data_IF_101991486372
#
_entry.id   IF_101991486372
#
_cell.length_a   1.000
_cell.length_b   1.000
_cell.length_c   1.000
_cell.angle_alpha   90.00
_cell.angle_beta   90.00
_cell.angle_gamma   90.00
#
_symmetry.space_group_name_H-M   'P 1'
#
loop_
_entity.id
_entity.type
_entity.pdbx_description
1 polymer ?
#
# COMPACT_ATOMS: atom_id res chain seq x y z
N UNK A 1 22.04 24.10 -36.51
CA UNK A 1 22.26 23.89 -34.98
C UNK A 1 21.49 24.13 -34.13
N UNK A 2 21.04 23.02 -34.19
CA UNK A 2 19.48 22.42 -33.24
C UNK A 2 19.72 22.45 -32.00
N UNK A 3 18.85 23.32 -31.26
CA UNK A 3 18.52 23.35 -29.90
C UNK A 3 17.71 22.21 -29.49
N UNK A 4 18.33 21.12 -29.05
CA UNK A 4 17.80 20.23 -28.73
C UNK A 4 17.01 20.30 -27.06
N UNK A 5 15.61 20.98 -27.11
CA UNK A 5 14.52 21.52 -26.26
C UNK A 5 14.75 20.38 -25.29
N UNK A 6 15.49 20.24 -24.21
CA UNK A 6 15.15 19.68 -23.07
C UNK A 6 13.24 19.37 -22.95
N UNK A 7 13.02 19.00 -23.21
CA UNK A 7 11.47 18.00 -22.46
C UNK A 7 11.38 18.95 -20.83
N UNK A 8 11.08 19.93 -20.18
CA UNK A 8 11.04 19.85 -18.84
C UNK A 8 10.53 18.93 -18.33
N UNK A 9 10.93 17.70 -17.71
CA UNK A 9 10.02 16.96 -17.10
C UNK A 9 8.58 17.15 -16.20
N UNK A 10 7.95 17.05 -16.65
CA UNK A 10 6.45 17.37 -15.87
C UNK A 10 6.22 17.09 -14.53
N UNK A 11 5.90 18.01 -13.55
CA UNK A 11 6.05 17.55 -12.23
C UNK A 11 4.72 16.68 -12.19
N UNK A 12 5.22 15.35 -11.50
CA UNK A 12 4.86 14.37 -11.34
C UNK A 12 3.30 14.58 -10.46
N UNK A 13 2.25 13.95 -10.82
CA UNK A 13 1.13 14.32 -9.81
C UNK A 13 0.89 13.19 -8.86
N UNK A 14 1.60 11.89 -9.43
CA UNK A 14 1.63 10.67 -8.43
C UNK A 14 2.91 9.73 -8.25
N UNK A 15 3.37 10.15 -6.96
CA UNK A 15 4.80 9.29 -6.60
C UNK A 15 4.16 7.92 -6.13
N UNK A 16 4.72 7.01 -6.64
CA UNK A 16 4.06 5.68 -6.35
C UNK A 16 5.62 5.32 -4.93
N UNK A 17 5.65 4.71 -3.92
CA UNK A 17 6.66 4.46 -3.25
C UNK A 17 6.66 3.10 -2.98
N UNK A 18 7.81 2.33 -3.54
CA UNK A 18 7.88 0.59 -3.66
C UNK A 18 8.97 0.66 -2.44
N UNK A 19 8.66 0.16 -1.04
CA UNK A 19 9.45 -0.68 -0.59
C UNK A 19 10.08 -1.86 -0.27
N UNK A 20 11.93 -1.91 -1.13
CA UNK A 20 12.20 -3.41 -0.79
C UNK A 20 13.47 -3.86 -0.43
N UNK A 21 13.27 -4.77 -0.16
CA UNK A 21 14.11 -5.51 0.96
C UNK A 21 14.09 -7.14 0.29
N UNK A 22 15.69 -7.81 -0.12
CA UNK A 22 15.71 -8.89 -0.67
C UNK A 22 14.30 -9.30 -1.41
N UNK A 23 13.84 -8.31 -2.48
CA UNK A 23 13.38 -8.50 -3.92
C UNK A 23 13.70 -8.73 -5.25
N UNK A 24 14.61 -9.56 -5.08
CA UNK A 24 15.23 -9.67 -6.56
C UNK A 24 14.59 -10.64 -7.46
N UNK A 25 13.77 -11.48 -6.90
CA UNK A 25 12.74 -12.10 -7.44
C UNK A 25 11.22 -11.83 -8.43
N UNK A 26 10.83 -10.79 -7.62
CA UNK A 26 9.88 -9.63 -7.77
C UNK A 26 9.53 -9.08 -8.25
N UNK A 27 10.48 -8.10 -8.03
CA UNK A 27 10.43 -6.81 -8.09
C UNK A 27 10.45 -6.06 -9.38
N UNK A 28 10.80 -6.37 -10.50
CA UNK A 28 10.07 -6.39 -11.76
C UNK A 28 9.28 -6.50 -12.50
N UNK A 29 8.29 -7.28 -12.08
CA UNK A 29 7.01 -7.42 -11.91
C UNK A 29 6.11 -6.36 -11.68
N UNK A 30 6.65 -5.82 -9.93
CA UNK A 30 6.07 -4.75 -9.46
C UNK A 30 6.14 -3.29 -9.92
N UNK A 31 7.19 -3.17 -10.57
CA UNK A 31 7.72 -2.00 -11.58
C UNK A 31 6.97 -2.32 -13.22
N UNK A 32 7.20 -3.18 -13.76
CA UNK A 32 6.45 -3.38 -14.81
C UNK A 32 5.20 -3.07 -14.67
N UNK A 33 4.10 -3.49 -13.49
CA UNK A 33 2.47 -2.77 -13.38
C UNK A 33 2.63 -1.39 -13.06
N UNK A 34 3.72 -0.59 -12.60
CA UNK A 34 3.64 0.61 -12.62
C UNK A 34 3.74 1.39 -13.98
N UNK A 35 4.82 1.26 -14.79
CA UNK A 35 4.58 1.12 -16.06
C UNK A 35 3.54 1.58 -16.91
N UNK A 36 2.74 0.03 -16.77
CA UNK A 36 1.56 -0.18 -17.50
C UNK A 36 0.32 0.79 -17.15
N UNK A 37 0.16 1.86 -16.18
CA UNK A 37 -0.95 2.46 -15.65
C UNK A 37 -1.12 3.41 -16.14
N UNK A 38 -2.36 3.53 -16.67
CA UNK A 38 -3.11 3.77 -17.49
C UNK A 38 -3.77 5.25 -17.33
N UNK A 39 -3.31 5.52 -16.54
CA UNK A 39 -4.06 6.94 -15.29
C UNK A 39 -3.85 8.36 -16.53
N UNK A 40 -3.37 8.37 -17.47
CA UNK A 40 -3.05 9.62 -17.99
C UNK A 40 -2.22 11.24 -17.14
N UNK A 41 -2.21 10.74 -15.99
CA UNK A 41 -1.17 11.51 -15.22
C UNK A 41 0.15 11.35 -15.42
N UNK A 42 1.27 12.54 -14.86
CA UNK A 42 2.37 12.69 -14.92
C UNK A 42 2.74 11.47 -13.59
N UNK A 43 3.59 10.03 -13.31
CA UNK A 43 3.99 10.07 -12.19
C UNK A 43 5.82 9.56 -11.92
N UNK A 44 5.87 9.15 -10.92
CA UNK A 44 7.39 8.99 -10.73
C UNK A 44 6.93 7.36 -9.91
N UNK A 45 7.95 6.55 -9.83
CA UNK A 45 7.92 5.60 -8.73
C UNK A 45 9.37 5.77 -8.46
N UNK A 46 9.21 6.18 -7.35
CA UNK A 46 10.49 5.83 -6.01
C UNK A 46 10.50 4.65 -5.10
N UNK A 47 11.90 3.36 -5.51
CA UNK A 47 12.13 2.37 -5.24
C UNK A 47 13.22 2.24 -4.12
N UNK A 48 12.43 1.83 -3.05
CA UNK A 48 13.03 2.83 -1.56
C UNK A 48 14.19 1.32 -1.33
N UNK A 49 14.61 1.05 -1.32
CA UNK A 49 15.69 -0.49 -1.02
C UNK A 49 16.78 -0.35 0.81
N UNK A 50 16.00 -1.27 1.07
CA UNK A 50 16.36 -1.37 2.73
C UNK A 50 17.32 -2.08 2.80
N UNK A 51 18.44 -1.90 2.13
CA UNK A 51 20.16 -2.19 2.31
C UNK A 51 19.51 -3.71 1.72
N UNK A 52 19.11 -4.25 0.70
CA UNK A 52 19.20 -5.45 0.09
C UNK A 52 20.48 -6.31 -0.41
N UNK A 53 20.57 -7.22 0.10
CA UNK A 53 22.25 -7.92 -0.06
C UNK A 53 21.94 -9.47 -1.80
N UNK A 54 20.99 -9.00 -1.81
CA UNK A 54 20.32 -9.84 -3.06
C UNK A 54 20.69 -9.22 -4.46
N UNK A 55 20.10 -9.77 -5.24
CA UNK A 55 20.40 -8.74 -6.71
C UNK A 55 19.41 -7.77 -6.82
N UNK A 56 18.45 -7.13 -6.18
CA UNK A 56 17.26 -6.51 -6.05
C UNK A 56 17.50 -4.93 -7.03
N UNK A 57 19.18 -4.57 -6.40
CA UNK A 57 19.94 -3.50 -7.03
C UNK A 57 19.98 -3.54 -9.06
N UNK A 58 20.15 -4.91 -9.02
CA UNK A 58 20.94 -5.49 -10.42
C UNK A 58 19.07 -5.65 -11.47
N UNK A 59 18.37 -5.95 -10.66
CA UNK A 59 16.86 -6.14 -10.98
C UNK A 59 16.31 -4.70 -11.64
N UNK A 60 16.62 -3.94 -10.70
CA UNK A 60 15.76 -2.77 -10.23
C UNK A 60 16.82 -1.70 -11.66
N UNK A 61 18.12 -2.00 -11.69
CA UNK A 61 18.86 -1.23 -13.09
C UNK A 61 18.33 -1.74 -14.43
N UNK A 62 17.71 -2.87 -14.77
CA UNK A 62 16.72 -3.45 -15.59
C UNK A 62 15.88 -2.08 -16.70
N UNK A 63 15.37 -1.57 -15.50
CA UNK A 63 14.64 -0.01 -15.91
C UNK A 63 15.06 1.07 -15.48
N UNK A 64 16.72 1.38 -15.44
CA UNK A 64 17.11 3.02 -15.65
C UNK A 64 16.95 3.53 -16.68
N UNK A 65 16.53 3.15 -18.15
CA UNK A 65 16.66 3.86 -19.12
C UNK A 65 15.01 4.54 -19.01
N UNK A 66 14.05 4.55 -18.02
CA UNK A 66 12.54 5.07 -17.97
C UNK A 66 13.12 6.19 -16.57
N UNK A 67 13.35 7.59 -17.40
CA UNK A 67 13.94 8.34 -16.57
C UNK A 67 12.36 8.96 -15.03
N UNK A 68 11.50 8.55 -15.30
CA UNK A 68 10.61 8.60 -13.82
C UNK A 68 10.66 7.28 -13.04
N UNK A 69 11.60 6.58 -12.85
CA UNK A 69 11.66 5.29 -12.01
C UNK A 69 13.42 5.63 -11.30
N UNK A 70 13.24 6.07 -10.28
CA UNK A 70 14.33 6.34 -9.45
C UNK A 70 14.71 5.15 -8.04
N UNK A 71 15.99 4.73 -8.10
CA UNK A 71 16.47 3.89 -7.13
C UNK A 71 17.06 4.46 -6.06
N UNK A 72 16.83 4.64 -4.79
CA UNK A 72 17.33 4.82 -3.19
C UNK A 72 17.40 4.22 -2.36
N UNK A 73 18.75 3.65 -2.36
CA UNK A 73 18.94 2.67 -0.81
C UNK A 73 19.56 3.31 0.06
N UNK A 74 19.12 2.71 1.05
CA UNK A 74 19.40 3.30 2.48
C UNK A 74 20.65 2.57 3.15
N UNK A 75 21.41 3.07 3.93
CA UNK A 75 22.71 2.65 4.50
C UNK A 75 22.73 1.62 5.38
N UNK A 76 21.90 1.30 6.06
CA UNK A 76 21.42 0.08 6.65
C UNK A 76 19.92 -0.35 6.47
N UNK A 77 19.74 -1.61 7.39
CA UNK A 77 18.19 -1.90 7.09
C UNK A 77 17.25 -1.80 8.18
N UNK A 78 16.36 -0.32 7.86
CA UNK A 78 16.14 0.12 9.07
C UNK A 78 14.13 -0.36 9.32
N UNK A 79 13.92 -1.38 8.53
CA UNK A 79 12.03 -2.11 8.20
C UNK A 79 11.30 -1.18 7.07
N UNK A 80 10.21 -1.75 6.37
CA UNK A 80 9.84 -1.28 5.80
C UNK A 80 8.51 0.14 6.38
N UNK A 81 8.35 0.48 7.49
CA UNK A 81 8.16 1.85 7.50
C UNK A 81 8.75 2.95 7.68
N UNK A 82 10.21 2.64 7.96
CA UNK A 82 11.42 3.70 7.62
C UNK A 82 11.55 4.11 5.97
N UNK A 83 11.41 2.77 5.27
CA UNK A 83 11.57 2.92 3.53
C UNK A 83 10.28 3.49 3.31
N UNK A 84 9.26 3.71 3.34
CA UNK A 84 8.23 4.30 3.03
C UNK A 84 7.83 5.54 3.36
N UNK A 85 8.69 6.59 4.87
CA UNK A 85 9.16 7.44 5.16
C UNK A 85 9.78 8.20 4.13
N UNK A 86 11.08 7.42 3.96
CA UNK A 86 11.60 7.86 2.93
C UNK A 86 11.29 7.90 1.94
N UNK A 87 9.94 7.52 0.92
CA UNK A 87 9.65 7.87 -0.06
C UNK A 87 8.87 8.71 -0.01
N UNK A 88 7.89 8.87 0.90
CA UNK A 88 7.26 10.29 1.41
C UNK A 88 7.81 11.51 1.70
N UNK A 89 9.22 11.65 2.41
CA UNK A 89 9.65 12.80 1.88
C UNK A 89 10.20 12.88 0.79
N UNK A 90 10.87 12.13 0.29
CA UNK A 90 11.41 11.99 -1.46
C UNK A 90 10.37 12.80 -2.44
N UNK A 91 9.17 12.04 -2.64
CA UNK A 91 8.16 12.38 -3.56
C UNK A 91 7.85 13.91 -3.30
N UNK A 92 7.73 13.86 -5.04
CA UNK A 92 7.51 15.59 -5.63
C UNK A 92 6.00 15.20 -6.01
N UNK A 93 5.04 14.01 -5.68
CA UNK A 93 3.70 13.96 -6.30
C UNK A 93 2.72 15.03 -5.18
N UNK A 94 1.69 15.14 -5.76
CA UNK A 94 0.64 15.65 -4.97
C UNK A 94 -0.46 14.46 -4.48
N UNK A 95 -0.56 13.39 -5.00
CA UNK A 95 -0.85 12.40 -4.02
C UNK A 95 0.43 10.67 -4.25
N UNK A 96 0.30 9.96 -3.20
CA UNK A 96 1.36 9.30 -2.82
C UNK A 96 0.52 7.49 -2.80
N UNK A 97 0.94 6.22 -3.82
CA UNK A 97 0.63 5.19 -3.74
C UNK A 97 1.75 4.45 -3.04
N UNK A 98 1.65 3.40 -2.70
CA UNK A 98 2.53 2.06 -2.29
C UNK A 98 2.38 1.09 -2.22
N UNK A 99 3.29 0.33 -2.92
CA UNK A 99 3.40 -0.79 -3.54
C UNK A 99 4.06 -1.92 -3.01
N UNK A 100 4.20 -2.75 -2.01
CA UNK A 100 5.07 -3.68 -1.77
C UNK A 100 5.58 -3.92 -3.08
N UNK A 101 7.37 -4.63 -3.07
CA UNK A 101 8.15 -5.03 -4.21
C UNK A 101 7.67 -6.71 -4.91
N UNK A 102 6.71 -7.62 -4.16
CA UNK A 102 6.43 -8.38 -4.24
C UNK A 102 4.82 -8.92 -4.73
N UNK A 103 4.20 -7.77 -4.82
CA UNK A 103 2.86 -7.26 -5.11
C UNK A 103 2.75 -6.51 -6.94
N UNK A 104 1.65 -6.67 -7.16
CA UNK A 104 1.34 -5.88 -8.70
C UNK A 104 0.20 -5.37 -8.61
N UNK A 105 0.04 -4.50 -9.85
CA UNK A 105 -1.69 -4.02 -9.86
C UNK A 105 -1.99 -4.00 -11.46
N UNK A 106 -3.31 -3.97 -11.35
CA UNK A 106 -3.89 -3.91 -12.69
C UNK A 106 -3.94 -2.34 -13.06
N UNK A 107 -3.53 -2.85 -14.33
CA UNK A 107 -3.56 -1.16 -15.29
C UNK A 107 -4.24 -0.23 -15.11
N UNK A 108 -5.51 0.03 -14.95
CA UNK A 108 -6.48 0.96 -14.51
C UNK A 108 -6.45 1.21 -13.16
N UNK A 109 -5.60 0.45 -12.35
CA UNK A 109 -5.70 0.99 -10.91
C UNK A 109 -6.21 2.41 -10.39
N UNK A 110 -4.33 3.63 -10.89
CA UNK A 110 -4.33 4.58 -10.73
C UNK A 110 -5.48 5.30 -11.10
N UNK A 111 -5.88 5.23 -12.41
CA UNK A 111 -7.27 5.99 -13.23
C UNK A 111 -8.19 5.64 -12.16
N UNK A 112 -8.95 4.45 -12.29
CA UNK A 112 -10.01 4.63 -11.12
C UNK A 112 -10.47 5.22 -9.71
N UNK A 113 -8.72 5.27 -9.14
CA UNK A 113 -8.77 5.85 -7.69
C UNK A 113 -9.02 7.50 -7.93
N UNK A 114 -8.02 7.72 -9.02
CA UNK A 114 -8.16 9.48 -9.30
C UNK A 114 -9.17 10.10 -10.02
N UNK A 115 -10.18 9.16 -10.57
CA UNK A 115 -11.38 9.61 -10.86
C UNK A 115 -12.06 9.50 -9.73
N UNK A 116 -12.42 8.75 -8.63
CA UNK A 116 -12.81 8.72 -7.58
C UNK A 116 -13.01 9.99 -6.38
N UNK A 117 -10.95 9.72 -6.53
CA UNK A 117 -11.07 11.56 -5.46
C UNK A 117 -11.34 12.16 -6.30
N UNK A 118 -11.30 12.93 -7.45
CA UNK A 118 -11.91 13.85 -8.33
C UNK A 118 -13.45 14.29 -7.88
N UNK A 119 -14.31 12.88 -7.86
CA UNK A 119 -15.77 13.07 -7.33
C UNK A 119 -15.89 13.31 -6.93
N UNK A 120 -15.35 12.64 -5.24
CA UNK A 120 -15.80 12.88 -3.89
C UNK A 120 -14.78 13.75 -2.95
N UNK A 121 -13.93 14.05 -3.32
CA UNK A 121 -12.72 15.10 -2.64
C UNK A 121 -12.36 13.74 -1.56
N UNK A 122 -12.06 12.75 -1.52
CA UNK A 122 -11.48 12.56 -0.69
C UNK A 122 -10.12 12.23 -0.34
N UNK A 123 -10.30 12.30 0.92
CA UNK A 123 -8.10 12.17 1.31
C UNK A 123 -7.78 10.63 0.97
N UNK A 124 -8.19 9.63 0.62
CA UNK A 124 -7.85 8.61 0.81
C UNK A 124 -9.24 7.64 0.54
N UNK A 125 -7.86 7.16 -1.14
CA UNK A 125 -8.92 5.91 -2.10
C UNK A 125 -8.25 4.74 -1.87
N UNK A 126 -8.94 3.47 -1.68
CA UNK A 126 -8.42 2.17 -1.76
C UNK A 126 -9.03 1.39 -2.69
N UNK A 127 -8.73 0.10 -3.39
CA UNK A 127 -9.20 -0.93 -4.14
C UNK A 127 -8.79 -1.71 -3.41
N UNK A 128 -10.24 -2.97 -4.03
CA UNK A 128 -10.05 -4.36 -3.16
C UNK A 128 -8.68 -5.25 -4.04
N UNK A 129 -8.84 -5.98 -3.13
CA UNK A 129 -7.43 -6.90 -3.85
C UNK A 129 -7.71 -8.59 -4.00
N UNK A 130 -7.06 -9.04 -4.88
CA UNK A 130 -6.68 -10.74 -5.55
C UNK A 130 -5.61 -11.10 -4.61
N UNK A 131 -5.77 -12.68 -3.63
CA UNK A 131 -4.39 -13.29 -3.41
C UNK A 131 -4.18 -13.87 -4.56
N UNK A 132 -2.91 -14.10 -4.45
CA UNK A 132 -1.31 -15.11 -5.65
C UNK A 132 -1.18 -15.48 -4.94
N UNK A 133 -0.62 -16.64 -5.34
CA UNK A 133 -0.05 -18.13 -4.93
C UNK A 133 1.46 -17.39 -5.32
N UNK A 134 2.60 -17.86 -4.53
CA UNK A 134 3.82 -17.70 -4.71
C UNK A 134 4.32 -17.65 -6.22
N UNK A 135 4.20 -17.79 -7.15
CA UNK A 135 4.23 -18.01 -8.00
C UNK A 135 3.85 -17.32 -9.00
N UNK A 136 2.29 -16.40 -8.66
CA UNK A 136 1.87 -15.14 -9.02
C UNK A 136 0.50 -15.98 -9.74
N UNK A 137 0.31 -16.96 -9.63
CA UNK A 137 -0.72 -17.75 -10.45
C UNK A 137 -2.12 -17.13 -9.24
N UNK A 138 -3.49 -17.41 -9.35
CA UNK A 138 -4.72 -16.67 -8.61
C UNK A 138 -4.74 -17.71 -7.80
N UNK A 139 -5.26 -17.76 -6.68
CA UNK A 139 -5.67 -18.58 -5.80
C UNK A 139 -7.02 -18.16 -5.39
N UNK A 140 -7.69 -17.57 -6.37
CA UNK A 140 -9.45 -18.01 -6.68
C UNK A 140 -10.10 -17.05 -5.55
N UNK A 141 -9.23 -16.09 -4.64
CA UNK A 141 -9.70 -15.46 -3.58
C UNK A 141 -9.52 -14.32 -3.62
N UNK A 142 -10.69 -13.11 -3.69
CA UNK A 142 -10.85 -11.87 -4.21
C UNK A 142 -11.69 -11.35 -2.95
N UNK A 143 -10.90 -10.27 -2.66
CA UNK A 143 -11.39 -9.45 -1.08
C UNK A 143 -11.53 -8.09 -1.56
N UNK A 144 -13.05 -7.77 -1.28
CA UNK A 144 -13.45 -6.24 -1.69
C UNK A 144 -13.22 -5.45 -0.78
N UNK A 145 -14.04 -4.05 -0.92
CA UNK A 145 -13.66 -3.14 -0.38
C UNK A 145 -14.87 -2.45 -0.29
N UNK A 146 -15.47 -1.95 1.07
CA UNK A 146 -16.52 -1.27 1.33
C UNK A 146 -15.99 0.23 0.66
N UNK A 147 -17.73 0.67 -0.09
CA UNK A 147 -17.25 2.22 -1.14
C UNK A 147 -17.19 3.16 -0.11
N UNK A 148 -17.67 3.21 1.41
CA UNK A 148 -17.33 4.17 2.24
C UNK A 148 -16.52 3.79 3.65
N UNK A 149 -15.35 3.88 4.06
CA UNK A 149 -14.71 3.24 5.08
C UNK A 149 -14.69 4.96 6.14
N UNK A 150 -15.70 4.51 7.45
CA UNK A 150 -15.19 5.15 8.04
C UNK A 150 -13.93 5.15 9.11
N UNK A 151 -13.62 5.72 10.32
CA UNK A 151 -13.19 5.67 11.13
C UNK A 151 -13.23 4.49 12.26
N UNK A 152 -14.87 5.23 12.43
CA UNK A 152 -15.43 3.82 13.40
C UNK A 152 -15.42 2.01 13.03
N UNK A 153 -15.47 1.93 11.26
CA UNK A 153 -15.61 0.77 10.89
C UNK A 153 -13.98 0.16 10.85
N UNK A 154 -12.95 0.92 10.68
CA UNK A 154 -11.18 0.73 10.57
C UNK A 154 -11.26 0.33 11.84
N UNK A 155 -11.71 0.64 12.99
CA UNK A 155 -11.07 0.75 14.51
C UNK A 155 -11.81 -1.44 14.59
N UNK A 156 -12.97 -2.15 14.13
CA UNK A 156 -13.30 -2.72 14.39
C UNK A 156 -12.40 -4.16 13.24
N UNK A 157 -12.03 -3.10 12.04
CA UNK A 157 -11.85 -4.82 11.16
C UNK A 157 -10.42 -3.67 10.05
N UNK A 158 -9.55 -4.14 9.51
CA UNK A 158 -8.73 -3.67 8.86
C UNK A 158 -9.01 -4.06 7.27
N UNK A 159 -9.46 -3.26 6.82
CA UNK A 159 -10.16 -3.03 4.95
C UNK A 159 -9.13 -2.80 4.15
N UNK A 160 -8.16 -1.86 4.51
CA UNK A 160 -7.76 -0.93 3.73
C UNK A 160 -6.23 -1.55 3.12
N UNK A 161 -5.57 -2.46 2.40
CA UNK A 161 -4.50 -2.87 2.18
C UNK A 161 -3.46 -1.78 1.63
N UNK A 162 -2.22 -1.91 2.34
CA UNK A 162 -1.21 -0.26 1.66
C UNK A 162 -1.04 -0.49 0.60
N UNK A 163 -0.88 -1.64 -0.48
CA UNK A 163 -0.84 -2.17 -1.39
C UNK A 163 -1.89 -1.40 -2.35
N UNK A 164 -3.28 -1.35 -2.11
CA UNK A 164 -4.24 -0.56 -2.90
C UNK A 164 -4.68 0.83 -2.38
N UNK A 165 -3.66 1.66 -1.68
CA UNK A 165 -3.83 3.48 -1.58
C UNK A 165 -3.53 3.69 -2.73
N UNK A 166 -4.22 4.79 -2.88
CA UNK A 166 -3.90 6.33 -3.52
C UNK A 166 -4.36 7.37 -2.30
N UNK A 167 -3.44 8.06 -1.80
CA UNK A 167 -3.72 9.23 -0.38
C UNK A 167 -3.45 10.58 -1.21
N UNK A 168 -3.69 11.60 -0.65
CA UNK A 168 -3.03 12.97 -0.66
C UNK A 168 -2.16 13.09 0.12
N UNK A 169 -0.67 13.56 -0.44
CA UNK A 169 0.63 13.63 -0.03
C UNK A 169 0.59 14.57 1.39
N UNK A 170 0.01 15.69 1.56
CA UNK A 170 -0.21 16.49 2.29
C UNK A 170 -0.38 15.25 3.62
N UNK A 171 -1.65 14.61 3.87
CA UNK A 171 -2.38 13.86 4.40
C UNK A 171 -1.00 13.02 5.55
N UNK A 172 -0.66 12.15 4.42
CA UNK A 172 1.03 10.99 4.55
C UNK A 172 1.81 12.03 5.07
N UNK A 173 2.39 13.14 4.64
CA UNK A 173 3.51 14.00 5.67
C UNK A 173 3.33 14.43 6.75
N UNK A 174 1.94 14.73 7.28
CA UNK A 174 1.62 14.90 8.25
C UNK A 174 1.80 13.80 9.48
N UNK A 175 1.19 12.66 8.99
CA UNK A 175 1.53 11.28 10.29
C UNK A 175 2.25 10.57 9.89
N UNK A 176 2.70 10.02 8.92
CA UNK A 176 3.56 9.57 8.37
C UNK A 176 3.55 8.08 8.91
N UNK A 177 4.17 7.37 8.52
CA UNK A 177 4.53 5.73 9.14
C UNK A 177 5.16 5.66 10.76
N UNK A 178 4.46 5.04 11.48
CA UNK A 178 5.16 4.47 12.87
C UNK A 178 6.15 3.32 12.41
N UNK A 179 6.41 2.77 13.36
CA UNK A 179 7.70 1.90 13.74
C UNK A 179 7.25 0.43 13.13
N UNK A 180 7.83 -0.21 12.63
CA UNK A 180 7.34 -2.04 12.28
C UNK A 180 6.68 -2.59 12.98
N UNK A 181 6.95 -1.69 14.49
CA UNK A 181 6.51 -2.85 16.15
C UNK A 181 4.92 -2.85 15.91
N UNK A 182 4.24 -2.18 15.25
CA UNK A 182 2.84 -1.79 14.98
C UNK A 182 2.30 -2.35 13.64
N UNK A 183 1.19 -2.67 13.57
CA UNK A 183 0.23 -2.51 12.48
C UNK A 183 0.59 -0.68 12.02
N UNK A 184 1.96 -0.33 11.25
CA UNK A 184 2.07 1.16 10.66
C UNK A 184 1.33 1.46 10.02
N UNK A 185 0.52 0.78 9.31
CA UNK A 185 -0.09 1.43 8.02
C UNK A 185 -1.73 1.66 8.89
N UNK A 186 -2.31 0.37 9.47
CA UNK A 186 -3.03 0.57 9.68
C UNK A 186 -3.39 2.05 11.18
N UNK A 187 -2.13 1.78 11.74
CA UNK A 187 -2.10 3.64 12.41
C UNK A 187 -2.42 4.57 11.46
N UNK A 188 -1.57 4.81 10.40
CA UNK A 188 -1.67 5.64 9.38
C UNK A 188 -2.84 6.18 9.06
N UNK A 189 -3.85 5.11 8.64
CA UNK A 189 -5.05 5.15 8.21
C UNK A 189 -6.19 5.77 9.11
N UNK A 190 -6.16 5.13 10.15
CA UNK A 190 -7.01 5.48 11.50
C UNK A 190 -6.57 6.75 11.81
N UNK A 191 -5.39 7.58 11.52
CA UNK A 191 -5.03 9.04 11.94
C UNK A 191 -5.70 9.55 10.76
N UNK A 192 -5.70 9.20 9.55
CA UNK A 192 -6.19 10.14 8.69
C UNK A 192 -7.78 10.26 8.86
N UNK A 193 -8.26 8.91 8.52
CA UNK A 193 -9.62 9.12 8.80
C UNK A 193 -10.20 9.93 10.01
N UNK A 194 -9.66 9.66 11.26
CA UNK A 194 -9.86 10.67 12.57
C UNK A 194 -10.13 12.09 12.50
N UNK A 195 -8.99 12.58 11.26
CA UNK A 195 -8.96 13.69 10.81
C UNK A 195 -9.59 14.42 9.90
N UNK A 196 -9.45 13.84 8.52
CA UNK A 196 -10.17 14.25 7.18
C UNK A 196 -11.45 13.82 6.75
N UNK A 197 -11.93 12.41 7.73
CA UNK A 197 -13.50 11.86 7.45
C UNK A 197 -13.03 10.55 6.98
N UNK A 198 -14.39 9.99 6.21
CA UNK A 198 -14.40 8.67 5.41
C UNK A 198 -12.96 8.38 4.04
N UNK A 199 -12.74 7.12 3.89
CA UNK A 199 -11.81 6.81 2.86
C UNK A 199 -13.11 6.27 1.79
N UNK A 200 -12.77 6.69 0.47
CA UNK A 200 -13.50 6.03 -0.37
C UNK A 200 -12.75 4.73 -0.75
N UNK A 201 -13.58 3.16 -0.80
CA UNK A 201 -13.18 1.68 -1.55
C UNK A 201 -13.91 2.05 -2.99
N UNK A 202 -12.84 1.67 -3.97
CA UNK A 202 -12.68 0.86 -5.53
C UNK A 202 -13.51 -0.09 -4.97
N UNK A 203 -14.50 -0.69 -5.06
CA UNK A 203 -14.71 -2.45 -4.86
C UNK A 203 -14.35 -3.21 -6.33
N UNK A 204 -13.16 -2.78 -6.78
CA UNK A 204 -12.27 -3.53 -7.81
C UNK A 204 -10.87 -4.49 -7.08
N UNK A 205 -10.64 -5.69 -7.49
CA UNK A 205 -9.17 -5.89 -6.96
C UNK A 205 -8.24 -5.80 -7.49
N UNK A 206 -8.34 -4.72 -8.01
CA UNK A 206 -6.53 -3.77 -8.68
C UNK A 206 -5.53 -3.85 -7.64
N UNK A 207 -5.48 -4.86 -7.06
CA UNK A 207 -4.04 -5.04 -5.97
C UNK A 207 -4.09 -6.58 -6.12
N UNK A 208 -3.06 -7.13 -6.66
CA UNK A 208 -2.57 -8.50 -6.70
C UNK A 208 -1.60 -8.63 -5.37
N UNK A 209 -2.08 -9.72 -4.37
CA UNK A 209 -1.04 -9.53 -3.07
C UNK A 209 -0.77 -10.74 -3.27
N UNK A 210 1.08 -10.95 -3.62
CA UNK A 210 1.26 -12.38 -3.36
C UNK A 210 1.26 -13.09 -1.71
N UNK A 211 0.83 -13.86 -1.62
CA UNK A 211 1.29 -14.75 -0.46
C UNK A 211 2.45 -15.31 -0.22
N UNK A 212 3.30 -14.54 0.11
CA UNK A 212 4.98 -15.11 0.44
C UNK A 212 5.44 -15.95 1.71
N UNK A 213 6.22 -16.55 1.71
CA UNK A 213 6.24 -17.86 2.56
C UNK A 213 7.03 -17.11 3.90
N UNK A 214 7.38 -16.13 4.19
CA UNK A 214 7.75 -14.77 5.39
C UNK A 214 6.86 -13.89 5.30
N UNK A 215 5.80 -14.32 4.68
CA UNK A 215 5.03 -12.69 4.85
C UNK A 215 4.88 -12.40 6.51
N UNK A 216 4.36 -11.20 7.12
CA UNK A 216 4.52 -10.75 8.58
C UNK A 216 3.16 -11.17 8.92
N UNK A 217 1.88 -11.35 8.21
CA UNK A 217 0.48 -11.52 8.85
C UNK A 217 1.06 -13.46 8.67
N UNK A 218 1.87 -14.01 8.35
CA UNK A 218 1.57 -15.05 9.16
C UNK A 218 1.99 -15.99 10.47
N UNK A 219 1.85 -14.93 11.43
CA UNK A 219 2.26 -15.57 12.74
C UNK A 219 1.31 -14.50 13.16
N UNK A 220 -0.17 -15.13 13.77
CA UNK A 220 -1.46 -14.96 13.73
C UNK A 220 -1.21 -14.11 14.99
N UNK A 221 -0.17 -14.98 16.19
CA UNK A 221 0.09 -14.53 17.43
C UNK A 221 0.56 -13.11 17.64
N UNK A 222 1.29 -13.26 16.67
CA UNK A 222 2.93 -11.38 16.17
C UNK A 222 1.90 -10.53 15.88
N UNK A 223 0.85 -10.83 15.03
CA UNK A 223 -0.05 -10.27 14.69
C UNK A 223 -1.28 -9.53 15.41
N UNK A 224 -1.70 -10.67 16.48
CA UNK A 224 -2.53 -10.08 17.79
C UNK A 224 -1.98 -9.02 18.88
N UNK A 225 -0.55 -9.17 18.75
CA UNK A 225 -0.02 -8.27 20.12
C UNK A 225 0.25 -7.10 19.03
N UNK A 226 0.70 -7.13 17.76
CA UNK A 226 1.12 -5.84 17.39
C UNK A 226 -0.13 -4.81 16.84
N UNK A 227 -1.74 -5.73 17.07
CA UNK A 227 -3.28 -5.04 16.73
C UNK A 227 -2.96 -4.27 18.02
N UNK A 228 -3.14 -5.14 19.09
CA UNK A 228 -3.27 -4.59 20.40
C UNK A 228 -2.72 -3.53 20.74
N UNK A 229 -0.66 -3.72 20.41
CA UNK A 229 0.03 -2.39 20.59
C UNK A 229 -0.35 -1.18 19.50
N UNK A 230 -1.58 -1.48 18.58
CA UNK A 230 -1.52 -0.58 17.74
C UNK A 230 -3.05 0.62 18.64
N UNK A 231 -3.60 -0.37 19.02
CA UNK A 231 -4.59 0.70 19.53
C UNK A 231 -4.13 1.22 21.08
N UNK A 232 -3.04 0.10 21.92
CA UNK A 232 -2.32 1.74 22.91
C UNK A 232 -1.85 2.34 22.55
N UNK A 233 -1.11 2.48 21.37
CA UNK A 233 -0.50 3.55 20.47
C UNK A 233 -1.39 4.71 20.14
N UNK A 234 -2.60 4.46 19.86
CA UNK A 234 -3.73 5.22 19.56
C UNK A 234 -4.09 5.95 20.66
N UNK A 235 -3.51 5.88 22.08
CA UNK A 235 -4.14 6.14 23.54
C UNK A 235 -5.74 5.44 23.55
N UNK A 236 -5.71 4.62 23.35
CA UNK A 236 -6.91 4.15 24.10
C UNK A 236 -6.58 3.04 25.38
N UNK A 237 -7.65 3.26 26.17
CA UNK A 237 -7.24 2.29 27.76
C UNK A 237 -6.95 0.91 27.28
N UNK A 238 -6.58 0.14 28.60
CA UNK A 238 -6.59 -1.30 27.93
C UNK A 238 -7.98 -1.74 27.91
N UNK A 239 -9.52 -1.77 28.54
CA UNK A 239 -10.47 -2.15 28.25
C UNK A 239 -11.14 -2.10 27.26
N UNK A 240 -11.29 -0.44 26.33
CA UNK A 240 -11.10 -0.74 24.69
C UNK A 240 -10.49 -0.82 23.97
N UNK A 241 -8.86 -1.08 23.82
CA UNK A 241 -7.99 -1.84 23.40
C UNK A 241 -8.90 -3.28 23.24
N UNK A 242 -8.82 -3.88 24.07
CA UNK A 242 -9.35 -5.41 24.52
C UNK A 242 -11.13 -5.68 23.50
N UNK A 243 -11.54 -4.86 23.53
CA UNK A 243 -12.59 -4.38 23.46
C UNK A 243 -12.78 -4.02 21.65
N UNK A 244 -12.14 -3.15 21.11
CA UNK A 244 -11.67 -3.55 19.58
C UNK A 244 -10.88 -4.87 18.86
N UNK A 245 -10.11 -5.58 20.17
CA UNK A 245 -9.71 -6.68 19.49
C UNK A 245 -10.39 -7.97 19.25
N UNK A 246 -11.59 -7.97 20.47
CA UNK A 246 -12.39 -8.68 20.21
C UNK A 246 -12.95 -8.77 18.45
N UNK A 247 -13.72 -7.59 18.01
CA UNK A 247 -14.19 -7.18 17.19
C UNK A 247 -13.07 -7.59 15.97
N UNK A 248 -11.99 -7.10 15.90
CA UNK A 248 -11.20 -7.18 15.07
C UNK A 248 -10.76 -9.07 14.86
N UNK A 249 -10.73 -9.71 15.94
CA UNK A 249 -10.68 -11.00 15.84
C UNK A 249 -12.13 -11.95 15.47
N UNK A 250 -13.21 -11.67 15.74
CA UNK A 250 -14.19 -12.00 15.00
C UNK A 250 -14.53 -11.84 13.72
N UNK A 251 -14.15 -10.64 13.36
CA UNK A 251 -14.56 -9.79 11.73
C UNK A 251 -13.01 -11.02 10.97
N UNK A 252 -11.94 -11.01 11.35
CA UNK A 252 -11.15 -12.04 10.84
C UNK A 252 -11.30 -13.15 10.71
N UNK A 253 -12.07 -13.51 11.63
CA UNK A 253 -12.31 -15.01 11.56
C UNK A 253 -13.55 -15.22 10.23
N UNK A 254 -14.55 -14.56 10.48
CA UNK A 254 -15.69 -14.69 9.71
C UNK A 254 -15.11 -13.97 8.20
N UNK A 255 -13.92 -13.17 7.93
CA UNK A 255 -13.68 -12.92 6.59
C UNK A 255 -12.43 -14.36 5.95
N UNK A 256 -12.51 -15.10 6.72
CA UNK A 256 -11.33 -16.21 6.34
C UNK A 256 -12.31 -17.35 6.41
N UNK A 257 -13.13 -17.61 7.65
CA UNK A 257 -13.83 -18.73 7.02
C UNK A 257 -15.45 -18.78 6.29
N UNK A 258 -16.38 -17.19 6.17
CA UNK A 258 -17.26 -17.08 5.87
C UNK A 258 -17.63 -16.95 4.45
N UNK A 259 -16.21 -17.14 3.23
CA UNK A 259 -16.12 -16.85 2.10
C UNK A 259 -16.09 -18.26 1.31
N UNK A 260 -16.26 -19.46 2.16
CA UNK A 260 -16.24 -20.55 1.13
C UNK A 260 -17.68 -20.82 0.97
N UNK A 261 -18.66 -20.42 0.71
CA UNK A 261 -20.28 -20.29 0.78
C UNK A 261 -20.66 -19.94 -0.65
N UNK A 262 -20.17 -19.14 -1.11
CA UNK A 262 -20.79 -18.14 -2.28
C UNK A 262 -20.43 -18.29 -4.07
N UNK A 263 -20.38 -19.40 -4.64
CA UNK A 263 -21.27 -19.82 -5.74
C UNK A 263 -22.15 -18.94 -6.24
N UNK A 264 -21.70 -17.63 -7.04
CA UNK A 264 -22.27 -16.78 -7.66
C UNK A 264 -22.91 -17.77 -8.76
N UNK A 265 -24.45 -17.70 -8.95
CA UNK A 265 -25.51 -18.33 -10.34
C UNK A 265 -25.28 -16.86 -11.42
#
# INVERSE_FOLDING_TARGET
MGEIMRKESEKPVISVIMPAYQAAQYIGQAIESVQSQTCGQAWELLVIDDCSTDGTMEAVRRYASDPRIHYIRQRKNRGVAAARNLGIKKAQGAYLAFLDADDWWDADKLRLQMEWIKRTGAVLCCTGRELMQPDGTPQGRVIGVPQSITYRMLLRTNVIPCGSVLLRADAAREFGFVCDRYHEDYILWLRILKKYGAAVGVNVPALKCRQSAGGKSRNKWKSAVMQYGSYRYLGYGRLRALYYMMFYTLHGVWKYFGASGGRQK
#
